data_IF_216032181339
#
_entry.id   IF_216032181339
#
_cell.length_a   1.000
_cell.length_b   1.000
_cell.length_c   1.000
_cell.angle_alpha   90.00
_cell.angle_beta   90.00
_cell.angle_gamma   90.00
#
_symmetry.space_group_name_H-M   'P 1'
#
loop_
_entity.id
_entity.type
_entity.pdbx_description
1 polymer ?
#
# COMPACT_ATOMS: atom_id res chain seq x y z
N UNK A 1 -15.40 19.40 30.02
CA UNK A 1 -15.59 17.55 29.57
C UNK A 1 -14.40 17.08 31.15
N UNK A 2 -15.12 16.11 31.54
CA UNK A 2 -14.41 15.51 32.32
C UNK A 2 -13.66 14.08 31.67
N UNK A 3 -12.17 14.41 31.37
CA UNK A 3 -11.63 13.31 30.76
C UNK A 3 -12.44 12.01 31.14
N UNK A 4 -12.34 10.89 30.64
CA UNK A 4 -12.91 9.75 30.87
C UNK A 4 -11.69 8.60 30.98
N UNK A 5 -11.46 8.50 32.18
CA UNK A 5 -9.98 7.69 32.76
C UNK A 5 -10.87 6.13 32.44
N UNK A 6 -9.80 5.51 31.92
CA UNK A 6 -10.11 3.89 31.87
C UNK A 6 -8.72 3.10 32.64
N UNK A 7 -9.23 2.24 33.61
CA UNK A 7 -8.61 1.69 34.18
C UNK A 7 -8.37 0.17 33.59
N UNK A 8 -6.46 -0.50 34.01
CA UNK A 8 -6.69 -1.68 33.42
C UNK A 8 -5.70 -2.27 35.20
N UNK A 9 -5.79 -3.86 35.10
CA UNK A 9 -4.83 -4.22 36.26
C UNK A 9 -4.15 -5.33 35.92
N UNK A 10 -2.93 -5.72 36.33
CA UNK A 10 -2.39 -7.08 35.60
C UNK A 10 -0.98 -7.28 36.81
N UNK A 11 -0.20 -7.89 36.36
CA UNK A 11 0.68 -8.80 37.37
C UNK A 11 2.15 -7.99 35.76
N UNK A 12 1.63 -8.07 34.92
CA UNK A 12 2.97 -7.37 34.15
C UNK A 12 4.33 -8.28 34.26
N UNK A 13 4.62 -9.37 33.91
CA UNK A 13 5.27 -9.67 34.42
C UNK A 13 6.82 -8.97 33.02
N UNK A 14 6.19 -9.77 31.91
CA UNK A 14 6.82 -9.01 30.94
C UNK A 14 5.65 -8.45 29.74
N UNK A 15 6.13 -7.61 29.20
CA UNK A 15 5.11 -7.07 28.37
C UNK A 15 5.60 -7.33 26.89
N UNK A 16 4.50 -8.27 26.30
CA UNK A 16 4.26 -9.47 25.41
C UNK A 16 2.98 -8.62 24.38
N UNK A 17 2.89 -9.17 23.45
CA UNK A 17 2.00 -8.77 22.32
C UNK A 17 0.64 -8.28 22.60
N UNK A 18 0.17 -9.21 23.33
CA UNK A 18 -0.95 -9.28 24.11
C UNK A 18 -1.60 -8.20 25.25
N UNK A 19 -0.46 -8.14 26.49
CA UNK A 19 -0.04 -7.01 27.11
C UNK A 19 -0.77 -5.91 25.88
N UNK A 20 0.24 -5.87 24.88
CA UNK A 20 0.35 -4.18 23.93
C UNK A 20 -1.59 -3.85 23.69
N UNK A 21 -2.07 -5.25 23.22
CA UNK A 21 -2.86 -4.91 22.43
C UNK A 21 -3.80 -4.42 23.93
N UNK A 22 -4.12 -4.85 24.99
CA UNK A 22 -4.91 -4.79 25.93
C UNK A 22 -5.00 -3.47 25.91
N UNK A 23 -3.36 -2.95 26.61
CA UNK A 23 -3.54 -1.45 26.75
C UNK A 23 -3.83 -0.55 25.78
N UNK A 24 -3.87 -0.88 24.19
CA UNK A 24 -4.04 -0.53 22.77
C UNK A 24 -5.56 0.04 23.03
N UNK A 25 -5.96 -0.98 23.51
CA UNK A 25 -7.67 -1.61 23.14
C UNK A 25 -8.28 -0.22 24.77
N UNK A 26 -7.72 -0.54 25.67
CA UNK A 26 -7.95 0.30 26.88
C UNK A 26 -7.87 2.16 26.74
N UNK A 27 -6.47 2.75 25.83
CA UNK A 27 -6.29 3.69 25.54
C UNK A 27 -7.23 3.94 24.28
N UNK A 28 -7.58 3.57 23.74
CA UNK A 28 -8.77 3.72 22.10
C UNK A 28 -9.79 4.10 22.92
N UNK A 29 -10.30 3.59 24.26
CA UNK A 29 -11.99 3.83 25.00
C UNK A 29 -11.85 4.72 25.57
N UNK A 30 -10.58 5.69 25.97
CA UNK A 30 -10.89 6.97 26.56
C UNK A 30 -9.44 7.79 26.57
N UNK A 31 -9.63 9.07 27.58
CA UNK A 31 -8.77 9.68 27.38
C UNK A 31 -7.54 9.93 28.08
N UNK A 32 -7.58 8.68 29.05
CA UNK A 32 -6.99 8.94 30.19
C UNK A 32 -6.48 7.61 30.75
N UNK A 33 -5.69 6.37 30.51
CA UNK A 33 -5.10 5.38 30.69
C UNK A 33 -4.33 5.17 32.15
N UNK A 34 -4.83 4.54 32.91
CA UNK A 34 -4.75 4.43 34.70
C UNK A 34 -3.94 2.58 34.21
N UNK A 35 -2.71 2.07 35.07
CA UNK A 35 -2.60 0.92 35.09
C UNK A 35 -1.83 0.57 36.30
N UNK A 36 -2.85 -0.48 37.20
CA UNK A 36 -2.74 -0.85 38.10
C UNK A 36 -1.43 -2.15 38.14
N UNK A 37 -0.32 -2.27 38.55
CA UNK A 37 0.63 -3.21 38.74
C UNK A 37 0.53 -3.76 40.01
N UNK A 38 -0.11 -5.58 40.27
CA UNK A 38 -0.22 -5.88 41.16
C UNK A 38 1.58 -6.15 42.01
N UNK A 39 1.69 -5.77 43.20
CA UNK A 39 2.69 -5.83 43.93
C UNK A 39 2.89 -7.35 44.47
N UNK A 40 4.36 -7.76 44.20
CA UNK A 40 4.92 -9.24 44.58
C UNK A 40 3.71 -10.32 45.39
N UNK A 41 3.71 -9.10 46.39
CA UNK A 41 2.56 -10.14 47.72
C UNK A 41 1.25 -10.00 47.11
N UNK A 42 -0.03 -9.03 46.30
CA UNK A 42 -0.82 -9.47 45.59
C UNK A 42 -1.03 -10.35 44.65
N UNK A 43 0.11 -10.55 43.84
CA UNK A 43 0.48 -11.77 42.57
C UNK A 43 0.73 -12.85 42.71
N UNK A 44 0.99 -13.13 44.26
CA UNK A 44 1.72 -14.25 44.42
C UNK A 44 2.51 -15.22 43.96
N UNK A 45 2.31 -15.75 43.68
CA UNK A 45 3.05 -17.19 42.59
C UNK A 45 2.81 -16.22 41.37
N UNK A 46 2.12 -16.13 41.13
CA UNK A 46 2.17 -15.45 39.51
C UNK A 46 3.03 -14.01 39.08
N UNK A 47 3.96 -13.63 40.29
CA UNK A 47 5.15 -12.86 40.07
C UNK A 47 6.21 -13.68 40.09
N UNK A 48 6.86 -13.28 38.25
CA UNK A 48 7.98 -13.70 38.09
C UNK A 48 9.18 -12.87 37.99
N UNK A 49 8.85 -11.57 38.06
CA UNK A 49 9.71 -10.51 37.88
C UNK A 49 9.58 -9.36 39.41
N UNK A 50 10.37 -8.88 40.05
CA UNK A 50 9.98 -7.95 40.94
C UNK A 50 9.24 -6.62 40.45
N UNK A 51 8.33 -5.98 41.65
CA UNK A 51 7.34 -5.71 40.80
C UNK A 51 7.81 -4.07 40.72
N UNK A 52 9.49 -3.48 41.12
CA UNK A 52 9.39 -2.23 40.48
C UNK A 52 9.99 -2.51 39.14
N UNK A 53 10.53 -3.29 38.64
CA UNK A 53 11.14 -3.85 37.19
C UNK A 53 9.72 -3.43 36.33
N UNK A 54 8.10 -4.71 36.48
CA UNK A 54 7.18 -4.75 36.38
C UNK A 54 6.16 -3.33 35.93
N UNK A 55 6.34 -2.60 37.34
CA UNK A 55 5.74 -1.03 37.06
C UNK A 55 6.50 0.35 36.30
N UNK A 56 8.11 -0.02 36.44
CA UNK A 56 9.05 0.65 35.38
C UNK A 56 8.76 0.14 33.34
N UNK A 57 8.32 -0.40 33.68
CA UNK A 57 8.35 -1.65 32.17
C UNK A 57 6.91 -0.75 31.71
N UNK A 58 6.23 -0.98 32.65
CA UNK A 58 4.72 -0.05 32.00
C UNK A 58 4.87 0.74 32.12
N UNK A 59 5.52 1.97 32.96
CA UNK A 59 5.23 3.72 33.04
C UNK A 59 6.19 4.00 31.65
N UNK A 60 7.05 3.01 30.57
CA UNK A 60 8.13 3.57 29.55
C UNK A 60 6.92 3.36 28.53
N UNK A 61 5.84 2.13 28.80
CA UNK A 61 5.11 2.05 27.60
C UNK A 61 4.24 3.54 27.36
N UNK A 62 4.34 4.15 25.92
CA UNK A 62 3.95 5.79 25.28
C UNK A 62 2.60 5.39 25.32
N UNK A 63 1.64 4.30 25.57
CA UNK A 63 0.16 4.33 25.68
C UNK A 63 -0.48 4.49 26.90
N UNK A 64 0.60 4.42 28.02
CA UNK A 64 -0.13 4.76 29.67
C UNK A 64 0.30 6.17 30.09
N UNK A 65 -0.73 6.68 30.84
CA UNK A 65 -0.63 8.22 31.13
C UNK A 65 0.03 8.15 32.42
N UNK A 66 -0.72 6.72 33.34
CA UNK A 66 -0.17 7.07 34.47
C UNK A 66 -0.19 5.35 35.04
N UNK A 67 0.70 4.90 35.56
CA UNK A 67 1.00 3.71 36.19
C UNK A 67 1.52 3.08 37.76
N UNK A 68 0.79 2.64 38.97
CA UNK A 68 1.16 2.25 40.29
C UNK A 68 1.39 0.96 40.79
N UNK A 69 1.25 0.72 41.78
CA UNK A 69 1.43 -0.68 42.30
C UNK A 69 0.24 -0.81 43.04
N UNK A 70 -0.35 -1.74 43.17
CA UNK A 70 -1.75 -2.18 43.50
C UNK A 70 -1.31 -3.10 45.07
N UNK A 71 -1.26 -2.51 46.36
CA UNK A 71 -1.14 -3.74 47.43
C UNK A 71 -2.26 -4.25 47.79
N UNK A 72 -3.36 -4.28 47.59
CA UNK A 72 -4.82 -4.01 47.85
C UNK A 72 -5.74 -4.96 46.90
N UNK A 73 -6.71 -5.33 47.40
CA UNK A 73 -7.64 -6.45 46.39
C UNK A 73 -7.99 -4.56 45.30
N UNK A 74 -8.25 -5.39 43.70
CA UNK A 74 -8.22 -4.53 42.98
C UNK A 74 -9.52 -3.69 42.69
N UNK A 75 -10.72 -4.12 43.12
CA UNK A 75 -12.21 -3.46 43.70
C UNK A 75 -12.15 -2.70 44.34
N UNK A 76 -10.71 -2.09 45.47
CA UNK A 76 -10.37 -1.01 46.45
C UNK A 76 -9.84 0.12 45.67
N UNK A 77 -9.42 -0.59 44.53
CA UNK A 77 -8.87 0.48 44.20
C UNK A 77 -9.69 1.16 43.28
N UNK A 78 -10.56 0.40 42.62
CA UNK A 78 -11.68 0.80 41.64
C UNK A 78 -12.61 1.86 42.35
N UNK A 79 -12.65 1.41 42.91
CA UNK A 79 -13.91 2.22 44.22
C UNK A 79 -13.47 3.61 44.37
N UNK A 80 -12.15 3.36 45.28
CA UNK A 80 -11.24 4.74 45.00
C UNK A 80 -11.21 5.83 43.84
N UNK A 81 -10.71 5.14 43.02
CA UNK A 81 -10.32 5.62 41.56
C UNK A 81 -11.43 6.10 40.70
N UNK A 82 -12.95 5.59 40.68
CA UNK A 82 -14.47 5.56 40.06
C UNK A 82 -13.57 5.75 38.30
N UNK A 83 -13.36 4.70 38.13
CA UNK A 83 -12.86 5.04 35.98
C UNK A 83 -13.79 4.74 35.58
N UNK A 84 -14.39 5.44 34.37
CA UNK A 84 -15.35 5.14 33.77
C UNK A 84 -15.29 3.88 33.12
N UNK A 85 -14.06 3.39 32.72
CA UNK A 85 -14.03 1.97 31.95
C UNK A 85 -12.99 1.15 33.04
N UNK A 86 -13.11 0.03 33.37
CA UNK A 86 -12.07 -0.69 33.27
C UNK A 86 -11.93 -1.89 32.72
N UNK A 87 -10.72 -2.02 31.73
CA UNK A 87 -10.74 -3.12 30.60
C UNK A 87 -9.78 -4.21 31.36
N UNK A 88 -10.35 -5.58 30.80
CA UNK A 88 -9.60 -6.93 31.38
C UNK A 88 -9.59 -7.89 30.04
N UNK A 89 -8.56 -9.11 30.08
CA UNK A 89 -8.43 -9.77 28.55
C UNK A 89 -9.18 -10.71 29.00
N UNK A 90 -9.77 -11.03 27.89
CA UNK A 90 -10.74 -11.52 27.50
C UNK A 90 -10.66 -13.49 28.74
N UNK A 91 -9.58 -13.83 28.65
CA UNK A 91 -9.46 -14.69 29.54
C UNK A 91 -10.32 -14.86 30.91
N UNK A 92 -10.49 -13.71 31.61
CA UNK A 92 -11.11 -12.94 32.68
C UNK A 92 -12.69 -13.73 32.36
N UNK A 93 -13.32 -13.76 31.18
CA UNK A 93 -14.58 -13.37 30.88
C UNK A 93 -15.53 -14.37 31.60
N UNK A 94 -15.29 -15.54 31.39
CA UNK A 94 -15.66 -16.89 32.07
C UNK A 94 -15.68 -16.96 33.12
N UNK A 95 -15.04 -16.48 34.45
CA UNK A 95 -14.89 -16.31 35.74
C UNK A 95 -15.86 -15.45 35.91
N UNK A 96 -15.64 -15.68 37.73
CA UNK A 96 -16.91 -14.72 38.54
C UNK A 96 -15.39 -13.44 38.10
N UNK A 97 -16.25 -12.35 37.92
CA UNK A 97 -15.23 -11.00 38.11
C UNK A 97 -15.72 -10.13 39.30
N UNK A 98 -15.21 -10.27 40.55
CA UNK A 98 -15.32 -9.36 41.45
C UNK A 98 -15.56 -7.57 41.19
N UNK A 99 -14.50 -7.63 40.21
CA UNK A 99 -14.52 -5.98 40.17
C UNK A 99 -15.90 -5.60 39.40
N UNK A 100 -16.75 -6.38 38.78
CA UNK A 100 -18.12 -6.07 38.00
C UNK A 100 -19.25 -5.45 39.03
N UNK A 101 -19.30 -5.84 40.37
CA UNK A 101 -19.44 -5.35 41.33
C UNK A 101 -19.53 -3.98 42.07
N UNK A 102 -17.89 -3.74 41.51
CA UNK A 102 -17.40 -2.01 42.73
C UNK A 102 -17.82 -1.28 41.29
N UNK A 103 -17.61 -1.83 39.85
CA UNK A 103 -17.85 -1.32 38.66
C UNK A 103 -19.34 -0.70 38.49
N UNK A 104 -20.14 -2.03 39.04
CA UNK A 104 -21.14 -0.86 38.96
C UNK A 104 -21.99 -0.44 39.88
N UNK A 105 -21.48 0.08 40.92
CA UNK A 105 -22.09 0.33 42.33
C UNK A 105 -21.59 2.04 42.09
N UNK A 106 -20.94 2.56 40.89
CA UNK A 106 -20.88 4.24 40.35
C UNK A 106 -21.52 4.84 39.41
N UNK A 107 -21.92 3.43 38.67
CA UNK A 107 -22.49 3.17 36.79
C UNK A 107 -21.14 3.67 36.35
N UNK A 108 -19.99 2.65 36.19
CA UNK A 108 -18.68 2.26 35.45
C UNK A 108 -19.12 1.51 34.18
N UNK A 109 -18.40 0.88 33.75
CA UNK A 109 -17.96 -0.53 32.59
C UNK A 109 -17.18 -1.18 32.73
N UNK A 110 -17.19 -2.07 32.93
CA UNK A 110 -16.26 -3.38 32.94
C UNK A 110 -16.02 -3.70 31.04
N UNK A 111 -15.03 -3.93 30.37
CA UNK A 111 -14.86 -4.52 29.14
C UNK A 111 -14.13 -5.21 29.15
N UNK A 112 -14.12 -6.06 28.33
CA UNK A 112 -13.37 -7.24 27.97
C UNK A 112 -12.49 -7.21 26.30
N UNK A 113 -11.35 -7.12 26.34
CA UNK A 113 -10.48 -6.85 25.18
C UNK A 113 -10.33 -8.04 24.71
N UNK A 114 -10.63 -8.57 23.38
CA UNK A 114 -10.17 -9.55 22.60
C UNK A 114 -8.73 -10.18 23.00
N UNK A 115 -8.49 -10.59 23.40
CA UNK A 115 -6.66 -11.25 23.86
C UNK A 115 -6.89 -12.53 23.18
N UNK A 116 -7.32 -13.13 21.95
CA UNK A 116 -6.62 -13.92 21.04
C UNK A 116 -7.72 -13.83 20.11
N UNK A 117 -7.15 -13.34 18.74
CA UNK A 117 -8.02 -13.45 17.28
C UNK A 117 -8.57 -14.66 17.34
N UNK A 118 -9.16 -15.25 18.00
CA UNK A 118 -9.97 -16.27 17.36
C UNK A 118 -11.52 -15.56 16.78
N UNK A 119 -11.41 -14.72 16.13
CA UNK A 119 -12.39 -14.03 15.17
C UNK A 119 -12.77 -15.43 14.45
N UNK A 120 -14.40 -15.83 14.39
CA UNK A 120 -14.79 -16.62 14.08
C UNK A 120 -14.81 -15.20 12.31
N UNK A 121 -14.33 -15.83 11.51
CA UNK A 121 -13.97 -15.53 10.41
C UNK A 121 -15.18 -14.92 9.84
N UNK A 122 -16.42 -15.28 10.05
CA UNK A 122 -17.68 -14.52 9.25
C UNK A 122 -18.00 -13.01 10.69
N UNK A 123 -17.47 -12.83 11.90
CA UNK A 123 -17.29 -11.78 12.19
C UNK A 123 -16.49 -10.71 12.11
N UNK A 124 -15.04 -11.41 11.75
CA UNK A 124 -14.34 -10.73 10.75
C UNK A 124 -14.79 -9.84 9.39
N UNK A 125 -15.69 -10.71 8.90
CA UNK A 125 -15.90 -10.34 7.28
C UNK A 125 -17.33 -9.19 7.89
N UNK A 126 -18.34 -9.65 8.50
CA UNK A 126 -19.15 -8.78 8.96
C UNK A 126 -18.76 -7.93 9.09
N UNK A 127 -17.66 -7.59 10.73
CA UNK A 127 -16.97 -6.14 10.53
C UNK A 127 -16.12 -5.25 9.95
N UNK A 128 -15.49 -6.49 8.86
CA UNK A 128 -14.98 -5.80 7.35
C UNK A 128 -15.93 -5.37 6.62
N UNK A 129 -16.78 -6.02 6.09
CA UNK A 129 -18.03 -5.19 5.54
C UNK A 129 -18.78 -4.13 5.91
N UNK A 130 -19.24 -4.38 7.39
CA UNK A 130 -19.95 -3.23 8.17
C UNK A 130 -18.71 -1.54 8.23
N UNK A 131 -17.61 -2.34 8.43
CA UNK A 131 -16.03 -1.21 8.13
C UNK A 131 -16.19 -0.84 6.76
N UNK A 132 -15.88 -1.33 5.72
CA UNK A 132 -16.52 -1.32 4.18
C UNK A 132 -17.28 -0.65 3.98
N UNK A 133 -18.49 -0.36 4.11
CA UNK A 133 -19.78 0.60 4.43
C UNK A 133 -19.07 2.13 5.44
N UNK A 134 -18.33 1.72 6.26
CA UNK A 134 -18.05 3.21 6.98
C UNK A 134 -16.22 3.36 6.62
N UNK A 135 -15.57 2.79 6.40
CA UNK A 135 -14.47 3.06 5.52
C UNK A 135 -14.80 4.80 4.63
N UNK A 136 -15.37 5.79 4.87
CA UNK A 136 -15.72 6.51 4.42
C UNK A 136 -14.13 7.69 4.18
N UNK A 137 -14.06 7.37 2.47
CA UNK A 137 -12.80 7.91 1.79
C UNK A 137 -12.58 9.20 2.99
N UNK A 138 -11.94 9.28 3.33
CA UNK A 138 -11.53 10.26 4.43
C UNK A 138 -11.18 11.93 3.08
N UNK A 139 -12.36 12.46 2.92
CA UNK A 139 -11.88 13.40 2.21
C UNK A 139 -11.06 14.57 2.40
N UNK A 140 -9.96 14.94 1.88
CA UNK A 140 -9.12 15.97 2.46
C UNK A 140 -9.60 17.07 2.81
N UNK A 141 -10.66 18.04 3.21
CA UNK A 141 -11.64 18.72 3.73
C UNK A 141 -10.77 19.91 3.35
N UNK A 142 -9.34 19.99 4.42
CA UNK A 142 -8.71 21.54 4.72
C UNK A 142 -8.02 21.38 2.87
N UNK A 143 -7.48 20.38 2.33
CA UNK A 143 -6.90 20.91 0.96
C UNK A 143 -8.27 21.13 0.25
N UNK A 144 -9.16 21.06 -0.22
CA UNK A 144 -10.74 20.64 -0.81
C UNK A 144 -10.72 22.20 -0.42
N UNK A 145 -11.19 22.81 0.61
CA UNK A 145 -11.00 23.89 1.22
C UNK A 145 -10.53 24.83 0.16
N UNK A 146 -8.93 24.90 0.98
CA UNK A 146 -8.12 25.83 0.47
C UNK A 146 -7.95 25.81 -1.10
N UNK A 147 -7.92 24.93 -2.05
CA UNK A 147 -8.15 25.09 -3.45
C UNK A 147 -9.33 24.94 -3.89
N UNK A 148 -10.43 24.95 -3.49
CA UNK A 148 -12.21 25.09 -3.95
C UNK A 148 -11.91 24.21 -4.77
N UNK A 149 -11.72 22.96 -4.07
CA UNK A 149 -11.93 21.38 -5.18
C UNK A 149 -13.42 20.83 -4.46
N UNK A 150 -14.50 21.09 -5.69
CA UNK A 150 -15.61 20.20 -5.31
C UNK A 150 -15.82 18.61 -5.44
N UNK A 151 -16.86 18.00 -5.19
CA UNK A 151 -17.20 16.95 -5.87
C UNK A 151 -17.84 17.34 -7.04
N UNK A 152 -18.79 18.05 -7.20
CA UNK A 152 -18.76 18.60 -8.89
C UNK A 152 -17.79 18.73 -9.43
N UNK A 153 -16.50 19.59 -9.34
CA UNK A 153 -15.46 20.21 -10.43
C UNK A 153 -14.80 19.35 -10.48
N UNK A 154 -14.75 17.86 -9.75
CA UNK A 154 -13.89 16.38 -9.77
C UNK A 154 -14.63 15.91 -11.06
N UNK A 155 -16.34 15.56 -10.45
CA UNK A 155 -16.83 15.22 -11.83
C UNK A 155 -16.76 15.86 -13.09
N UNK A 156 -16.94 16.95 -13.27
CA UNK A 156 -16.95 17.76 -14.45
C UNK A 156 -15.49 17.33 -15.04
N UNK A 157 -14.22 17.40 -14.11
CA UNK A 157 -13.41 16.81 -14.81
C UNK A 157 -13.09 15.29 -15.57
N UNK A 158 -13.40 14.77 -14.59
CA UNK A 158 -13.81 12.90 -14.89
C UNK A 158 -14.68 13.10 -16.54
N UNK A 159 -15.56 13.85 -16.43
CA UNK A 159 -16.16 13.94 -17.66
C UNK A 159 -15.64 14.23 -19.29
N UNK A 160 -14.85 14.53 -18.77
CA UNK A 160 -13.58 15.31 -19.95
C UNK A 160 -12.81 14.22 -20.40
N UNK A 161 -12.66 13.35 -19.65
CA UNK A 161 -11.82 11.95 -20.40
C UNK A 161 -12.87 11.47 -21.28
N UNK A 162 -13.62 11.14 -21.11
CA UNK A 162 -14.66 10.79 -22.04
C UNK A 162 -14.55 10.96 -23.80
N UNK A 163 -14.16 9.55 -23.91
CA UNK A 163 -14.04 10.03 -25.53
C UNK A 163 -12.46 10.18 -26.03
N UNK A 164 -11.60 10.94 -25.13
CA UNK A 164 -10.34 11.31 -25.16
C UNK A 164 -9.30 10.09 -25.45
N UNK A 165 -8.59 10.33 -26.82
CA UNK A 165 -7.57 9.62 -27.56
C UNK A 165 -6.61 9.19 -26.84
N UNK A 166 -6.36 8.16 -26.23
CA UNK A 166 -5.27 8.24 -25.56
C UNK A 166 -4.13 6.57 -26.60
N UNK A 167 -3.02 7.14 -26.46
CA UNK A 167 -2.01 6.08 -26.85
C UNK A 167 -1.00 5.92 -25.53
N UNK A 168 -1.02 4.54 -25.60
CA UNK A 168 -0.11 4.27 -23.95
C UNK A 168 0.71 2.96 -24.61
N UNK A 169 2.14 3.09 -24.46
CA UNK A 169 3.35 2.53 -24.80
C UNK A 169 4.16 2.42 -23.72
N UNK A 170 4.85 0.94 -23.42
CA UNK A 170 5.19 0.65 -22.57
C UNK A 170 5.57 -0.98 -22.40
N UNK A 171 6.02 -1.10 -21.13
CA UNK A 171 6.54 -2.78 -20.51
C UNK A 171 5.25 -3.55 -20.08
N UNK A 172 4.56 -4.24 -20.70
CA UNK A 172 3.41 -5.12 -20.13
C UNK A 172 3.97 -5.60 -18.70
N UNK A 173 3.42 -6.19 -17.80
CA UNK A 173 4.29 -6.68 -16.73
C UNK A 173 2.70 -7.66 -16.37
N UNK A 174 2.62 -8.45 -16.00
CA UNK A 174 1.64 -9.78 -15.48
C UNK A 174 2.13 -10.09 -14.00
N UNK A 175 1.64 -9.55 -12.96
CA UNK A 175 1.34 -9.78 -11.01
C UNK A 175 1.09 -10.56 -10.71
N UNK A 176 1.44 -11.94 -10.61
CA UNK A 176 0.94 -13.45 -9.95
C UNK A 176 1.17 -13.21 -8.30
N UNK A 177 -0.15 -13.17 -7.96
CA UNK A 177 0.19 -13.27 -5.90
C UNK A 177 -0.49 -14.88 -5.90
N UNK A 178 0.82 -15.52 -5.76
CA UNK A 178 0.66 -16.73 -4.86
C UNK A 178 0.30 -16.78 -3.45
N UNK A 179 -0.66 -17.30 -2.91
CA UNK A 179 -0.82 -17.34 -1.63
C UNK A 179 -0.69 -18.69 -1.18
N UNK A 180 0.06 -18.94 -0.03
CA UNK A 180 1.09 -19.93 0.40
C UNK A 180 0.58 -20.46 1.65
N UNK A 181 0.88 -21.42 2.51
CA UNK A 181 0.61 -22.59 3.39
C UNK A 181 2.29 -22.55 3.82
N UNK A 182 2.64 -22.52 5.02
CA UNK A 182 4.47 -22.41 5.50
C UNK A 182 3.75 -23.45 5.93
N UNK A 183 5.51 -24.55 5.34
CA UNK A 183 5.39 -26.29 5.91
C UNK A 183 6.16 -26.05 7.13
N UNK A 184 7.33 -25.34 7.16
CA UNK A 184 8.48 -24.88 8.33
C UNK A 184 9.82 -24.28 7.25
N UNK A 185 10.99 -25.03 8.17
CA UNK A 185 12.06 -24.85 7.33
C UNK A 185 12.49 -26.36 6.62
N UNK A 186 13.14 -26.15 5.72
CA UNK A 186 13.97 -27.67 5.10
C UNK A 186 15.03 -28.19 6.07
N UNK A 187 14.92 -28.98 6.29
CA UNK A 187 16.06 -30.10 6.60
C UNK A 187 17.32 -29.92 5.92
N UNK A 188 17.59 -30.08 4.83
CA UNK A 188 18.66 -30.03 4.36
C UNK A 188 19.83 -28.69 3.80
N UNK A 189 18.40 -27.42 3.67
CA UNK A 189 18.95 -26.13 3.72
C UNK A 189 18.18 -24.93 4.47
N UNK A 190 18.79 -24.15 4.90
CA UNK A 190 17.98 -23.02 5.92
C UNK A 190 16.65 -22.18 4.90
N UNK A 191 15.76 -23.35 4.34
CA UNK A 191 15.08 -22.39 3.37
C UNK A 191 13.47 -22.81 3.88
N UNK A 192 12.60 -21.80 3.67
CA UNK A 192 11.33 -21.98 3.70
C UNK A 192 10.96 -22.64 2.70
N UNK A 193 9.90 -23.75 3.18
CA UNK A 193 9.43 -24.41 2.63
C UNK A 193 7.65 -24.10 2.54
N UNK A 194 7.31 -23.89 1.62
CA UNK A 194 5.65 -23.54 1.44
C UNK A 194 4.88 -23.99 0.07
N UNK A 195 3.75 -24.03 0.48
CA UNK A 195 2.62 -25.36 -0.18
C UNK A 195 2.03 -24.38 -0.66
N UNK A 196 1.91 -23.75 -1.98
CA UNK A 196 0.53 -22.76 -2.83
C UNK A 196 -0.79 -23.07 -2.33
N UNK A 197 -1.94 -22.57 -2.12
CA UNK A 197 -3.01 -22.49 -1.76
C UNK A 197 -3.72 -22.09 -2.74
N UNK A 198 -3.81 -21.04 -3.11
CA UNK A 198 -4.16 -20.07 -4.40
C UNK A 198 -3.63 -19.35 -4.82
N UNK A 199 -3.82 -18.75 -6.41
CA UNK A 199 -3.17 -17.89 -6.83
C UNK A 199 -3.88 -16.71 -7.59
N UNK A 200 -3.20 -15.77 -7.91
CA UNK A 200 -4.47 -14.82 -8.54
C UNK A 200 -3.85 -13.65 -9.46
N UNK A 201 -4.09 -13.35 -10.84
CA UNK A 201 -2.89 -12.85 -11.72
C UNK A 201 -3.78 -11.80 -11.97
N UNK A 202 -3.25 -10.62 -12.10
CA UNK A 202 -3.48 -8.97 -12.14
C UNK A 202 -2.57 -8.75 -13.80
N UNK A 203 -3.04 -7.79 -14.81
CA UNK A 203 -2.28 -6.73 -15.61
C UNK A 203 -1.39 -6.03 -14.76
N UNK A 204 -0.55 -5.24 -15.14
CA UNK A 204 0.28 -4.56 -14.52
C UNK A 204 1.21 -3.88 -15.71
N UNK A 205 2.37 -2.73 -15.23
CA UNK A 205 2.76 -2.10 -16.00
C UNK A 205 2.14 -1.17 -16.44
N UNK A 206 2.57 -0.95 -18.16
CA UNK A 206 1.90 0.03 -18.73
C UNK A 206 0.30 -0.32 -19.41
N UNK A 207 0.18 -2.46 -19.60
CA UNK A 207 -1.36 -2.12 -19.65
C UNK A 207 -2.21 -2.20 -18.41
N UNK A 208 -1.64 -2.09 -17.00
CA UNK A 208 -2.60 -1.23 -15.69
C UNK A 208 -3.13 0.39 -16.20
N UNK A 209 -1.91 0.72 -16.64
CA UNK A 209 -2.20 2.23 -16.79
C UNK A 209 -3.32 2.38 -17.96
N UNK A 210 -2.96 1.96 -19.28
CA UNK A 210 -4.28 1.50 -20.47
C UNK A 210 -5.56 1.37 -19.68
N UNK A 211 -5.61 0.23 -18.93
CA UNK A 211 -6.92 -0.27 -18.48
C UNK A 211 -7.69 1.10 -17.42
N UNK A 212 -7.03 1.33 -17.01
CA UNK A 212 -7.47 2.67 -16.09
C UNK A 212 -7.80 3.66 -16.81
N UNK A 213 -7.17 4.21 -18.03
CA UNK A 213 -7.43 5.28 -19.02
C UNK A 213 -8.68 5.16 -19.66
N UNK A 214 -8.84 3.48 -20.02
CA UNK A 214 -10.25 3.31 -20.82
C UNK A 214 -11.08 3.23 -20.03
N UNK A 215 -10.94 2.96 -18.51
CA UNK A 215 -11.89 2.50 -17.59
C UNK A 215 -12.13 4.12 -17.01
N UNK A 216 -11.68 5.62 -17.23
CA UNK A 216 -12.37 6.77 -17.02
C UNK A 216 -12.79 7.09 -18.33
N UNK A 217 -13.26 6.24 -18.95
CA UNK A 217 -14.17 7.01 -20.46
C UNK A 217 -13.07 7.04 -21.88
N UNK A 218 -11.92 6.68 -21.74
CA UNK A 218 -10.95 7.46 -23.09
C UNK A 218 -10.48 6.10 -23.78
N UNK A 219 -10.73 6.03 -25.29
CA UNK A 219 -10.55 5.58 -25.92
C UNK A 219 -8.77 5.34 -26.35
N UNK A 220 -8.74 4.25 -25.93
CA UNK A 220 -7.17 3.71 -25.50
C UNK A 220 -6.60 2.94 -26.37
N UNK A 221 -5.49 3.32 -27.42
CA UNK A 221 -4.57 2.48 -28.18
C UNK A 221 -3.27 2.20 -27.12
N UNK A 222 -3.26 0.75 -26.79
CA UNK A 222 -2.02 0.15 -26.13
C UNK A 222 -1.00 -0.59 -26.93
N UNK A 223 -0.02 -0.04 -27.07
CA UNK A 223 1.47 -0.54 -27.89
C UNK A 223 2.08 -1.73 -26.67
N UNK A 224 2.56 -3.08 -26.77
CA UNK A 224 3.65 -3.37 -26.15
C UNK A 224 4.33 -4.76 -27.11
N UNK A 225 5.33 -5.39 -26.37
CA UNK A 225 5.79 -6.15 -26.58
C UNK A 225 5.89 -7.34 -25.52
N UNK A 226 5.41 -8.54 -26.37
CA UNK A 226 5.55 -9.68 -25.27
C UNK A 226 5.99 -11.03 -25.83
N UNK A 227 5.96 -12.13 -25.11
CA UNK A 227 6.50 -13.46 -25.55
C UNK A 227 5.19 -14.11 -26.20
N UNK A 228 5.20 -15.30 -26.88
CA UNK A 228 4.32 -16.50 -27.25
C UNK A 228 4.15 -17.09 -26.09
N UNK A 229 3.32 -17.13 -25.04
CA UNK A 229 3.29 -17.36 -23.61
C UNK A 229 1.64 -17.52 -23.23
N UNK A 230 1.53 -17.75 -22.15
CA UNK A 230 0.19 -17.94 -21.36
C UNK A 230 -0.19 -16.39 -20.55
N UNK A 231 1.28 -15.80 -20.53
CA UNK A 231 1.17 -14.45 -19.81
C UNK A 231 0.53 -13.50 -21.13
N UNK A 232 1.01 -13.82 -21.95
CA UNK A 232 0.69 -13.06 -22.90
C UNK A 232 -0.97 -13.15 -23.87
N UNK A 233 -1.22 -14.37 -23.30
CA UNK A 233 -2.77 -14.43 -23.93
C UNK A 233 -3.74 -13.75 -22.34
N UNK A 234 -2.85 -14.43 -21.55
CA UNK A 234 -3.67 -13.45 -20.12
C UNK A 234 -4.28 -11.87 -20.41
N UNK A 235 -2.97 -11.36 -20.65
CA UNK A 235 -2.81 -9.95 -20.84
C UNK A 235 -3.87 -9.37 -22.23
N UNK A 236 -3.49 -10.19 -23.18
CA UNK A 236 -5.03 -10.17 -24.57
C UNK A 236 -6.49 -10.25 -23.42
N UNK A 237 -6.79 -10.79 -23.07
CA UNK A 237 -7.96 -11.23 -22.79
C UNK A 237 -8.22 -10.75 -21.67
N UNK A 238 -7.62 -10.19 -20.61
CA UNK A 238 -7.96 -8.34 -19.80
C UNK A 238 -8.12 -7.65 -20.31
N UNK A 239 -6.98 -6.76 -21.77
CA UNK A 239 -7.49 -5.95 -21.87
C UNK A 239 -8.19 -5.60 -22.68
N UNK A 240 -9.42 -6.77 -23.66
CA UNK A 240 -10.40 -7.00 -23.90
C UNK A 240 -11.57 -7.02 -23.07
N UNK A 241 -10.98 -6.80 -21.70
CA UNK A 241 -12.51 -6.89 -21.16
C UNK A 241 -12.74 -5.44 -20.44
N UNK A 242 -11.62 -4.58 -20.66
CA UNK A 242 -11.34 -3.30 -20.32
C UNK A 242 -12.27 -2.23 -21.38
N UNK A 243 -11.88 -2.78 -22.97
CA UNK A 243 -12.05 -1.89 -24.27
C UNK A 243 -11.35 -1.62 -24.68
N UNK A 244 -9.85 -1.82 -24.21
CA UNK A 244 -8.56 -1.57 -24.41
C UNK A 244 -8.47 -2.18 -25.91
N UNK A 245 -7.87 -1.32 -26.92
CA UNK A 245 -7.88 -1.36 -28.79
C UNK A 245 -6.05 -1.84 -28.15
N UNK A 246 -6.31 -2.92 -28.29
CA UNK A 246 -4.64 -3.26 -27.88
C UNK A 246 -3.48 -4.14 -28.88
N UNK A 247 -2.48 -3.78 -29.08
CA UNK A 247 -1.31 -3.64 -30.40
C UNK A 247 -0.20 -4.38 -29.55
N UNK A 248 -0.20 -5.59 -29.40
CA UNK A 248 0.98 -6.72 -28.35
C UNK A 248 1.55 -7.64 -29.64
N UNK A 249 2.76 -7.00 -29.61
CA UNK A 249 3.94 -7.35 -30.36
C UNK A 249 4.71 -8.62 -30.09
N UNK A 250 4.37 -10.00 -31.30
CA UNK A 250 5.07 -10.95 -30.14
C UNK A 250 6.11 -10.99 -30.09
N UNK A 251 7.44 -11.63 -29.84
CA UNK A 251 8.67 -11.99 -29.71
C UNK A 251 8.83 -13.01 -29.03
N UNK A 252 9.48 -14.29 -29.65
CA UNK A 252 8.88 -15.53 -29.42
C UNK A 252 10.72 -15.57 -28.21
N UNK A 253 11.62 -14.71 -28.55
CA UNK A 253 13.40 -14.66 -28.34
C UNK A 253 12.91 -14.50 -26.60
N UNK A 254 11.72 -13.89 -26.48
CA UNK A 254 11.71 -13.25 -24.87
C UNK A 254 9.97 -13.52 -23.74
N UNK A 255 9.93 -14.19 -22.46
CA UNK A 255 9.21 -14.02 -22.02
C UNK A 255 8.71 -12.67 -21.95
N UNK A 256 6.58 -12.86 -21.67
CA UNK A 256 5.90 -11.63 -20.92
C UNK A 256 6.60 -11.88 -19.49
N UNK A 257 7.19 -10.74 -19.25
CA UNK A 257 7.23 -10.12 -18.11
C UNK A 257 6.12 -10.28 -17.01
N UNK A 258 6.30 -11.41 -16.56
CA UNK A 258 5.85 -12.50 -15.10
C UNK A 258 6.53 -12.22 -13.49
N UNK A 259 5.47 -11.59 -13.03
CA UNK A 259 6.49 -11.16 -11.31
C UNK A 259 5.70 -11.84 -10.26
N UNK A 260 5.97 -13.17 -10.25
CA UNK A 260 5.57 -13.91 -9.09
C UNK A 260 5.58 -13.28 -7.47
N UNK A 261 4.69 -13.28 -6.81
CA UNK A 261 4.62 -13.14 -5.39
C UNK A 261 4.45 -14.09 -4.55
N UNK A 262 5.31 -15.33 -3.81
CA UNK A 262 4.75 -16.09 -3.09
C UNK A 262 4.51 -15.35 -1.38
N UNK A 263 2.90 -15.62 -1.57
CA UNK A 263 2.97 -14.79 0.06
C UNK A 263 1.96 -15.92 1.46
N UNK A 264 2.83 -15.07 1.88
CA UNK A 264 2.05 -16.02 3.98
C UNK A 264 1.08 -15.05 4.59
N UNK A 265 -0.11 -15.03 4.15
CA UNK A 265 -0.77 -13.96 5.05
C UNK A 265 -0.50 -12.39 4.60
N UNK A 266 0.19 -11.86 5.78
CA UNK A 266 0.50 -10.28 4.94
C UNK A 266 2.08 -10.31 4.34
N UNK A 267 2.68 -11.80 4.86
CA UNK A 267 4.11 -10.95 4.16
C UNK A 267 4.41 -11.81 3.00
N UNK A 268 5.15 -10.83 2.04
CA UNK A 268 5.90 -11.87 0.91
C UNK A 268 7.09 -12.36 1.61
N UNK A 269 6.87 -14.07 0.94
CA UNK A 269 8.14 -14.88 1.47
C UNK A 269 9.24 -14.51 -0.10
N UNK A 270 8.66 -14.43 -0.85
CA UNK A 270 9.82 -14.65 -2.15
C UNK A 270 9.22 -13.78 -3.36
N UNK A 271 9.93 -13.41 -3.99
CA UNK A 271 9.68 -12.78 -5.33
C UNK A 271 10.20 -13.80 -6.79
N UNK A 272 9.74 -13.88 -7.33
CA UNK A 272 10.46 -14.36 -8.98
C UNK A 272 9.94 -13.77 -9.96
N UNK A 273 10.67 -13.42 -10.69
CA UNK A 273 10.96 -12.40 -11.85
C UNK A 273 11.02 -13.13 -13.27
N UNK A 274 10.19 -13.62 -13.95
CA UNK A 274 10.16 -13.90 -15.43
C UNK A 274 10.28 -12.55 -16.31
N UNK A 275 11.66 -12.22 -16.72
CA UNK A 275 11.98 -10.90 -17.57
C UNK A 275 13.10 -10.90 -18.81
N UNK A 276 12.83 -9.99 -19.67
CA UNK A 276 13.86 -9.78 -20.69
C UNK A 276 14.50 -8.99 -20.42
N UNK A 277 15.60 -8.42 -20.04
CA UNK A 277 16.51 -7.08 -19.92
C UNK A 277 16.94 -6.40 -20.73
N UNK A 278 17.12 -7.07 -22.31
CA UNK A 278 17.63 -7.00 -23.71
C UNK A 278 16.54 -5.65 -24.53
N UNK A 279 16.79 -4.91 -24.82
CA UNK A 279 16.23 -4.05 -25.98
C UNK A 279 15.57 -5.38 -26.59
N UNK A 280 14.56 -5.01 -27.50
CA UNK A 280 13.70 -5.24 -29.20
C UNK A 280 14.40 -5.31 -29.39
N UNK A 281 14.73 -6.64 -30.60
CA UNK A 281 15.43 -6.25 -31.57
C UNK A 281 14.80 -5.44 -32.86
N UNK A 282 15.53 -4.56 -33.76
CA UNK A 282 15.56 -3.69 -34.99
C UNK A 282 14.73 -3.56 -35.49
N UNK A 283 14.23 -4.88 -35.73
CA UNK A 283 12.63 -5.09 -36.64
C UNK A 283 11.44 -4.85 -35.76
N UNK A 284 11.55 -5.21 -34.64
CA UNK A 284 10.58 -5.11 -33.62
C UNK A 284 10.54 -3.22 -33.23
N UNK A 285 11.74 -2.92 -33.50
CA UNK A 285 11.60 -1.12 -33.20
C UNK A 285 11.09 -0.27 -34.35
N UNK A 286 11.47 -1.45 -35.34
CA UNK A 286 10.44 -0.43 -36.92
C UNK A 286 8.98 -0.50 -36.69
N UNK A 287 9.03 -1.65 -36.83
CA UNK A 287 7.19 -2.22 -36.30
C UNK A 287 6.56 -1.44 -35.68
N UNK A 288 7.14 -1.29 -34.26
CA UNK A 288 6.30 -0.25 -33.46
C UNK A 288 6.44 0.79 -33.96
N UNK A 289 7.39 1.66 -34.41
CA UNK A 289 7.31 2.88 -34.66
C UNK A 289 6.44 3.16 -35.57
N UNK A 290 6.35 2.49 -36.77
CA UNK A 290 5.62 2.94 -37.62
C UNK A 290 3.86 2.63 -37.15
N UNK A 291 3.35 1.64 -36.22
CA UNK A 291 2.09 1.45 -35.81
C UNK A 291 1.88 2.56 -34.54
N UNK A 292 2.79 3.21 -33.62
CA UNK A 292 2.98 4.36 -33.15
C UNK A 292 2.80 5.19 -33.44
N UNK A 293 3.41 5.65 -34.61
CA UNK A 293 3.63 6.58 -35.80
C UNK A 293 1.66 7.29 -36.24
N UNK A 294 1.29 6.13 -37.04
CA UNK A 294 0.16 6.11 -37.49
C UNK A 294 -1.22 6.32 -36.02
N UNK A 295 -1.02 5.98 -34.80
CA UNK A 295 -1.67 6.07 -33.55
C UNK A 295 -1.35 7.31 -33.09
N UNK A 296 -0.80 7.77 -32.86
CA UNK A 296 -0.27 9.33 -32.28
C UNK A 296 -0.34 10.56 -33.79
N UNK A 297 -1.26 9.77 -34.92
CA UNK A 297 -1.55 10.74 -36.26
C UNK A 297 -2.95 11.86 -35.65
N UNK A 298 -3.71 11.54 -34.63
CA UNK A 298 -4.95 11.42 -34.13
C UNK A 298 -4.95 11.43 -32.86
N UNK A 299 -4.42 11.63 -32.06
CA UNK A 299 -3.94 10.75 -30.82
C UNK A 299 -4.09 12.37 -29.63
N UNK A 300 -5.07 12.74 -28.70
CA UNK A 300 -4.70 13.92 -27.95
C UNK A 300 -3.46 13.62 -26.85
N UNK A 301 -3.38 12.28 -26.30
CA UNK A 301 -2.20 11.84 -24.85
C UNK A 301 -1.66 10.84 -25.88
N UNK A 302 -0.69 11.01 -25.15
CA UNK A 302 0.60 9.76 -26.13
C UNK A 302 1.32 9.64 -23.61
N UNK A 303 1.35 8.43 -23.67
CA UNK A 303 1.57 7.84 -22.27
C UNK A 303 3.16 6.99 -22.37
N UNK A 304 4.16 7.63 -22.12
CA UNK A 304 5.21 6.68 -22.18
C UNK A 304 5.07 5.71 -20.63
N UNK A 305 5.38 4.62 -20.43
CA UNK A 305 4.98 3.86 -19.08
C UNK A 305 6.20 2.89 -19.10
N UNK A 306 7.42 3.03 -19.13
CA UNK A 306 8.34 2.28 -19.00
C UNK A 306 8.87 1.48 -17.34
N UNK A 307 9.02 0.55 -17.41
CA UNK A 307 10.04 -0.79 -16.33
C UNK A 307 11.22 -0.87 -17.03
N UNK A 308 11.90 -0.46 -18.13
CA UNK A 308 12.99 -0.83 -18.47
C UNK A 308 13.29 -2.39 -19.07
N UNK A 309 12.14 -2.93 -19.22
CA UNK A 309 12.62 -4.13 -19.74
C UNK A 309 12.61 -4.37 -21.65
N UNK A 310 12.54 -3.46 -21.83
CA UNK A 310 13.16 -3.19 -23.38
C UNK A 310 12.30 -2.62 -24.37
N UNK A 311 10.92 -2.37 -24.08
CA UNK A 311 10.12 -2.32 -24.91
C UNK A 311 10.36 -0.74 -25.95
N UNK A 312 11.00 0.04 -25.12
CA UNK A 312 11.14 1.26 -25.32
C UNK A 312 12.75 1.62 -25.73
N UNK A 313 13.09 1.49 -26.61
CA UNK A 313 14.59 2.02 -26.61
C UNK A 313 14.64 3.53 -27.16
N UNK A 314 15.36 4.21 -27.41
CA UNK A 314 15.56 5.51 -27.12
C UNK A 314 15.18 5.95 -28.53
N UNK A 315 15.85 5.06 -29.52
CA UNK A 315 15.42 5.66 -30.64
C UNK A 315 13.93 5.73 -30.95
N UNK A 316 13.12 4.88 -30.13
CA UNK A 316 11.71 5.15 -30.82
C UNK A 316 11.40 5.72 -29.63
N UNK A 317 11.92 6.26 -28.72
CA UNK A 317 10.91 7.18 -28.03
C UNK A 317 11.26 8.33 -28.80
N UNK A 318 12.13 9.22 -28.88
CA UNK A 318 13.00 10.37 -29.90
C UNK A 318 11.88 10.30 -31.05
N UNK A 319 11.65 9.10 -31.92
CA UNK A 319 10.93 9.36 -33.06
C UNK A 319 9.78 9.40 -33.06
N UNK A 320 8.83 9.06 -31.61
CA UNK A 320 7.21 8.91 -31.72
C UNK A 320 6.82 10.55 -30.63
N UNK A 321 7.79 10.91 -30.06
CA UNK A 321 7.67 12.01 -29.45
C UNK A 321 8.14 12.99 -30.13
N UNK A 322 9.08 13.33 -31.07
CA UNK A 322 9.20 14.32 -32.15
C UNK A 322 7.74 14.54 -33.40
N UNK A 323 6.89 13.34 -33.42
CA UNK A 323 5.96 13.26 -34.04
C UNK A 323 4.67 13.46 -33.46
N UNK A 324 4.44 12.97 -31.91
CA UNK A 324 3.68 13.78 -31.03
C UNK A 324 3.74 15.22 -30.64
N UNK A 325 4.47 15.62 -30.61
CA UNK A 325 4.64 17.15 -30.72
C UNK A 325 4.48 17.78 -31.97
N UNK A 326 4.92 17.06 -33.40
CA UNK A 326 4.33 17.50 -34.97
C UNK A 326 2.43 17.96 -34.33
N UNK A 327 2.15 17.19 -33.70
CA UNK A 327 0.34 16.88 -33.89
C UNK A 327 0.06 17.27 -32.68
N UNK A 328 0.58 17.99 -32.00
CA UNK A 328 0.59 18.88 -31.07
C UNK A 328 -0.21 17.87 -30.01
N UNK A 329 0.13 16.71 -29.71
CA UNK A 329 -0.21 15.39 -29.26
C UNK A 329 0.50 15.76 -27.74
N UNK A 330 -0.15 15.79 -26.60
CA UNK A 330 0.53 15.69 -25.46
C UNK A 330 0.92 14.59 -25.16
N UNK A 331 2.07 15.10 -23.97
CA UNK A 331 2.75 13.52 -23.69
C UNK A 331 3.46 13.83 -22.35
N UNK A 332 3.42 12.35 -21.97
CA UNK A 332 3.33 11.82 -20.50
C UNK A 332 4.44 10.78 -20.09
N UNK A 333 5.53 10.64 -19.25
CA UNK A 333 6.30 10.09 -19.59
C UNK A 333 6.19 9.35 -18.02
N UNK A 334 6.40 8.01 -17.80
CA UNK A 334 6.89 7.41 -16.17
C UNK A 334 7.69 6.38 -16.87
N UNK A 335 8.68 5.83 -15.90
CA UNK A 335 10.00 5.62 -15.86
C UNK A 335 10.49 4.65 -14.33
N UNK A 336 10.44 3.58 -14.21
CA UNK A 336 10.10 2.90 -13.18
C UNK A 336 11.43 2.39 -13.21
N UNK A 337 12.05 2.97 -11.41
CA UNK A 337 13.47 2.04 -11.45
C UNK A 337 13.34 0.98 -10.35
N UNK A 338 13.04 -0.08 -10.47
CA UNK A 338 12.37 -1.05 -9.57
C UNK A 338 13.36 -2.51 -9.53
N UNK A 339 13.19 -2.95 -10.43
CA UNK A 339 14.17 -4.27 -10.89
C UNK A 339 15.51 -3.76 -11.72
N UNK A 340 15.36 -2.90 -12.54
CA UNK A 340 16.20 -1.93 -12.92
C UNK A 340 16.71 -0.39 -12.92
N UNK A 341 17.49 -0.15 -13.31
CA UNK A 341 18.53 1.42 -12.86
C UNK A 341 17.24 2.13 -14.17
N UNK A 342 16.38 2.84 -14.34
CA UNK A 342 15.66 3.46 -15.30
C UNK A 342 15.98 5.20 -15.31
N UNK A 343 16.17 5.87 -16.37
CA UNK A 343 16.60 7.40 -16.56
C UNK A 343 14.75 7.76 -16.70
N UNK A 344 14.46 9.15 -15.57
CA UNK A 344 13.03 9.06 -16.38
C UNK A 344 13.43 10.88 -17.28
N UNK A 345 14.94 11.33 -16.94
CA UNK A 345 14.97 12.28 -17.93
C UNK A 345 15.65 12.00 -18.99
N UNK A 346 15.09 10.62 -19.80
CA UNK A 346 15.78 10.83 -21.30
C UNK A 346 14.42 10.90 -22.14
N UNK A 347 13.31 10.82 -21.71
CA UNK A 347 12.07 11.41 -22.12
C UNK A 347 12.34 13.03 -22.44
N UNK A 348 12.50 13.56 -22.95
CA UNK A 348 12.93 14.75 -23.92
C UNK A 348 11.70 15.61 -24.22
N UNK A 349 11.19 17.22 -23.81
CA UNK A 349 10.22 17.66 -24.70
C UNK A 349 9.12 16.95 -24.29
N UNK A 350 8.70 16.33 -22.98
CA UNK A 350 7.41 16.12 -22.63
C UNK A 350 6.85 17.11 -21.62
N UNK A 351 5.26 16.86 -21.71
CA UNK A 351 4.43 17.86 -21.02
C UNK A 351 4.64 17.63 -19.72
N UNK A 352 4.22 16.31 -19.23
CA UNK A 352 4.66 15.83 -17.37
C UNK A 352 5.59 14.65 -17.79
N UNK A 353 6.16 14.81 -16.59
CA UNK A 353 6.73 14.11 -15.72
C UNK A 353 6.46 13.27 -14.49
N UNK A 354 6.32 11.98 -14.12
CA UNK A 354 5.78 11.21 -13.04
C UNK A 354 6.40 10.55 -12.36
N UNK A 355 7.93 11.16 -12.17
CA UNK A 355 8.96 10.05 -11.19
C UNK A 355 8.43 10.16 -9.58
N UNK A 356 8.81 9.24 -9.22
CA UNK A 356 9.00 8.88 -7.49
C UNK A 356 10.30 9.88 -6.90
N UNK A 357 10.37 10.13 -5.92
CA UNK A 357 11.27 10.91 -5.03
C UNK A 357 12.80 9.99 -5.79
N UNK A 358 12.99 8.76 -5.60
CA UNK A 358 13.95 8.42 -5.81
C UNK A 358 14.29 8.20 -7.22
N UNK A 359 13.44 7.92 -8.16
CA UNK A 359 13.95 8.05 -9.52
C UNK A 359 14.49 8.96 -10.36
N UNK A 360 13.91 10.49 -9.86
CA UNK A 360 14.50 11.95 -9.73
C UNK A 360 15.30 12.07 -9.54
N UNK A 361 15.81 11.74 -8.52
CA UNK A 361 17.47 11.92 -7.90
C UNK A 361 18.41 10.60 -8.49
N UNK A 362 18.36 9.61 -9.09
CA UNK A 362 18.84 8.64 -9.26
C UNK A 362 19.18 9.38 -11.12
N UNK A 363 17.68 10.09 -11.51
CA UNK A 363 18.33 10.24 -13.14
C UNK A 363 19.30 11.94 -12.66
N UNK A 364 19.03 12.63 -11.46
CA UNK A 364 19.71 13.70 -11.55
C UNK A 364 21.04 13.39 -10.84
N UNK A 365 21.70 12.16 -10.42
CA UNK A 365 22.86 12.09 -10.02
C UNK A 365 22.74 12.64 -8.18
N UNK A 366 21.64 13.41 -7.30
CA UNK A 366 21.79 14.33 -6.90
C UNK A 366 20.87 13.59 -5.70
N UNK A 367 21.59 13.78 -4.60
CA UNK A 367 20.88 13.12 -3.12
C UNK A 367 20.78 14.57 -1.94
N UNK A 368 21.19 15.45 -2.50
CA UNK A 368 21.42 16.54 -1.58
C UNK A 368 20.25 17.36 -1.39
N UNK A 369 20.24 17.83 -2.54
CA UNK A 369 19.09 18.97 -2.59
C UNK A 369 17.67 18.43 -2.29
N UNK A 370 16.89 19.82 -1.92
CA UNK A 370 15.51 19.05 -1.63
C UNK A 370 14.72 19.23 -2.49
N UNK A 371 13.67 18.28 -1.96
CA UNK A 371 12.15 17.99 -3.30
C UNK A 371 11.91 19.00 -4.39
N UNK A 372 11.89 20.53 -4.10
CA UNK A 372 11.33 21.29 -5.16
C UNK A 372 12.71 21.42 -6.00
N UNK A 373 13.57 22.01 -5.57
CA UNK A 373 14.89 21.51 -6.55
C UNK A 373 14.86 20.77 -7.49
N UNK A 374 15.00 19.17 -6.97
CA UNK A 374 14.45 18.25 -7.78
C UNK A 374 13.95 18.34 -8.78
N UNK A 375 12.92 18.62 -8.14
CA UNK A 375 11.48 18.65 -9.06
C UNK A 375 12.00 19.34 -10.56
N UNK A 376 12.49 20.75 -10.30
CA UNK A 376 12.66 21.73 -11.37
C UNK A 376 14.11 21.05 -12.22
N UNK A 377 14.81 20.50 -10.81
CA UNK A 377 16.20 19.99 -12.31
C UNK A 377 15.53 19.07 -13.01
N UNK A 378 15.37 17.71 -12.86
CA UNK A 378 14.32 16.95 -13.58
C UNK A 378 13.58 17.38 -14.60
N UNK A 379 12.87 18.83 -14.81
CA UNK A 379 12.27 19.52 -15.65
C UNK A 379 12.99 19.89 -16.69
N UNK A 380 14.19 20.53 -15.92
CA UNK A 380 15.51 20.98 -16.99
C UNK A 380 15.93 20.04 -17.80
N UNK A 381 16.23 18.99 -17.09
CA UNK A 381 17.05 18.21 -17.36
C UNK A 381 16.45 17.06 -19.07
N UNK A 382 15.19 16.91 -18.86
CA UNK A 382 14.22 16.40 -19.68
C UNK A 382 13.84 17.65 -20.65
N UNK A 383 13.69 18.62 -20.09
CA UNK A 383 13.40 19.96 -21.27
C UNK A 383 11.36 19.24 -21.25
N UNK A 384 11.17 19.15 -19.94
CA UNK A 384 9.98 18.78 -19.61
C UNK A 384 8.80 20.06 -19.36
N UNK A 385 7.59 20.24 -19.38
CA UNK A 385 6.52 21.32 -18.78
C UNK A 385 6.32 21.26 -17.62
N UNK A 386 6.27 20.07 -17.11
CA UNK A 386 5.77 20.02 -15.52
C UNK A 386 6.72 18.41 -14.61
N UNK A 387 6.62 18.32 -13.20
CA UNK A 387 6.89 17.02 -12.58
C UNK A 387 6.03 16.83 -11.75
N UNK A 388 5.43 15.93 -11.63
CA UNK A 388 4.93 15.14 -10.39
C UNK A 388 5.60 14.39 -9.55
N UNK A 389 6.19 15.09 -8.61
CA UNK A 389 6.79 13.96 -7.56
C UNK A 389 6.79 13.29 -6.66
N UNK A 390 5.83 11.86 -6.95
CA UNK A 390 5.36 10.88 -6.18
C UNK A 390 6.25 10.93 -4.72
N UNK A 391 6.08 11.07 -3.93
CA UNK A 391 6.17 10.54 -2.12
C UNK A 391 5.65 9.42 -1.62
N UNK A 392 5.45 8.65 -2.18
CA UNK A 392 4.54 7.54 -1.51
C UNK A 392 3.53 7.62 -0.55
N UNK A 393 3.33 6.88 0.91
CA UNK A 393 2.25 7.55 1.93
C UNK A 393 2.00 8.91 1.83
N UNK A 394 3.28 9.83 1.36
CA UNK A 394 3.27 11.18 1.69
C UNK A 394 2.42 11.82 0.59
N UNK A 395 2.19 11.71 -0.84
CA UNK A 395 1.55 12.18 -1.50
C UNK A 395 2.24 12.01 -3.09
#
# INVERSE_FOLDING_TARGET
>A
MRRETVFVSGTFNVLHPGHLRLLKFAKANGDRLVVGVLTDRVAGSAAHVPQDFRLEAVKMNGLVDEAFLVDSAVEEVILKLKPALVVKGKEHKSHENPEQKAVDSYGGKLLFSSGDVVFSSLDLIRREMASQEQKSISLPKQFMSRRKVTAKSLIDVMQKFKGLKVVVVGDVIVDEYISCDPLGMSEEDPTIVVTPISSRTFIGGAAIVAAHAASLGAHVKFFSVVGDDASAKFCRDELSKFGVDHHLLVDDSRPTTLKQRFRSRSKTLLRVSHLAQRLIDESFQNELATKLAKACSDAELLIFSDFNYGTLPQGVVDQITAIAAKNKTKIVADSQSSSQIGDISRFKNVDLLTPTEREARLALRNTEDGLVVIAELVCVAANAGAAIVKLGEQG
#
